data_IF_039786354593
#
_entry.id   IF_039786354593
#
_cell.length_a   1.000
_cell.length_b   1.000
_cell.length_c   1.000
_cell.angle_alpha   90.00
_cell.angle_beta   90.00
_cell.angle_gamma   90.00
#
_symmetry.space_group_name_H-M   'P 1'
#
loop_
_entity.id
_entity.type
_entity.pdbx_description
1 polymer ?
#
# COMPACT_ATOMS: atom_id res chain seq x y z
N UNK A 1 0.94 -14.81 8.51
CA UNK A 1 0.34 -14.11 9.42
C UNK A 1 -0.63 -14.78 10.37
N UNK A 2 -0.76 -15.23 11.16
CA UNK A 2 -1.99 -15.60 11.83
C UNK A 2 -2.77 -14.77 12.38
N UNK A 3 -2.76 -13.72 13.29
CA UNK A 3 -3.74 -12.82 13.86
C UNK A 3 -4.57 -12.20 12.41
N UNK A 4 -3.65 -11.80 11.23
CA UNK A 4 -4.84 -11.43 9.76
C UNK A 4 -5.32 -12.43 9.42
N UNK A 5 -4.95 -13.65 9.51
CA UNK A 5 -5.88 -14.89 9.05
C UNK A 5 -7.06 -15.01 9.77
N UNK A 6 -6.94 -14.77 11.25
CA UNK A 6 -8.15 -15.08 12.41
C UNK A 6 -8.97 -13.63 12.15
N UNK A 7 -8.36 -12.38 11.69
CA UNK A 7 -9.24 -10.97 11.70
C UNK A 7 -10.22 -12.04 10.39
N UNK A 8 -9.82 -12.25 9.42
CA UNK A 8 -10.65 -11.86 8.17
C UNK A 8 -11.56 -13.83 8.47
N UNK A 9 -11.24 -14.07 9.21
CA UNK A 9 -11.93 -15.49 9.84
C UNK A 9 -13.11 -15.02 10.55
N UNK A 10 -12.81 -14.01 11.37
CA UNK A 10 -13.97 -13.32 12.21
C UNK A 10 -15.03 -12.60 11.36
N UNK A 11 -13.92 -11.48 11.60
CA UNK A 11 -15.00 -10.26 10.89
C UNK A 11 -15.04 -9.90 9.05
N UNK A 12 -14.26 -10.93 8.07
CA UNK A 12 -14.30 -10.57 7.06
C UNK A 12 -15.42 -11.56 6.56
N UNK A 13 -16.16 -11.55 5.14
CA UNK A 13 -17.01 -11.90 4.47
C UNK A 13 -16.42 -12.13 2.92
N UNK A 14 -16.60 -13.59 2.42
CA UNK A 14 -16.06 -14.13 1.38
C UNK A 14 -17.92 -13.64 0.43
N UNK A 15 -17.50 -13.38 -0.76
CA UNK A 15 -18.88 -13.28 -1.78
C UNK A 15 -18.37 -14.27 -3.09
N UNK A 16 -19.41 -15.01 -4.20
CA UNK A 16 -18.64 -15.47 -4.76
C UNK A 16 -18.03 -14.56 -6.19
N UNK A 17 -16.88 -15.62 -6.83
CA UNK A 17 -16.23 -14.51 -7.73
C UNK A 17 -14.85 -14.39 -7.02
N UNK A 18 -14.63 -14.47 -6.02
CA UNK A 18 -13.50 -14.49 -5.49
C UNK A 18 -13.22 -12.92 -4.56
N UNK A 19 -14.18 -12.77 -4.04
CA UNK A 19 -14.58 -11.06 -3.68
C UNK A 19 -14.22 -11.27 -2.20
N UNK A 20 -13.41 -10.44 -0.94
CA UNK A 20 -12.97 -10.61 -0.22
C UNK A 20 -13.45 -9.33 0.91
N UNK A 21 -14.81 -9.12 1.57
CA UNK A 21 -14.72 -7.84 2.11
C UNK A 21 -14.29 -7.94 3.78
N UNK A 22 -13.48 -7.26 3.81
CA UNK A 22 -12.62 -6.81 4.85
C UNK A 22 -12.71 -4.83 5.75
N UNK A 23 -13.96 -4.48 5.40
CA UNK A 23 -14.35 -3.23 5.37
C UNK A 23 -14.40 -2.44 6.69
N UNK A 24 -14.44 -3.23 7.80
CA UNK A 24 -14.12 -2.68 9.13
C UNK A 24 -13.03 -3.14 9.90
N UNK A 25 -12.06 -3.58 9.23
CA UNK A 25 -10.63 -3.19 9.57
C UNK A 25 -9.33 -3.03 8.45
N UNK A 26 -9.88 -3.19 7.46
CA UNK A 26 -9.20 -2.60 6.40
C UNK A 26 -8.84 -1.20 5.30
N UNK A 27 -10.29 -2.22 4.73
CA UNK A 27 -10.11 -1.04 3.28
C UNK A 27 -11.15 0.36 3.89
N UNK A 28 -12.20 0.27 4.79
CA UNK A 28 -13.25 1.66 5.01
C UNK A 28 -12.64 1.90 6.49
N UNK A 29 -13.17 0.89 7.78
CA UNK A 29 -12.51 1.32 8.78
C UNK A 29 -11.00 0.79 8.46
N UNK A 30 -9.98 1.34 9.59
CA UNK A 30 -8.85 0.64 9.88
C UNK A 30 -8.29 0.39 10.82
N UNK A 31 -7.88 -0.62 11.75
CA UNK A 31 -7.33 -1.16 12.64
C UNK A 31 -5.89 -0.72 12.91
N UNK A 32 -5.63 0.29 13.85
CA UNK A 32 -4.03 0.80 14.12
C UNK A 32 -3.14 -0.52 14.43
N UNK A 33 -3.79 -1.32 15.74
CA UNK A 33 -3.17 -2.54 16.39
C UNK A 33 -2.78 -3.37 14.58
N UNK A 34 -3.35 -3.96 14.09
CA UNK A 34 -3.20 -4.61 12.95
C UNK A 34 -2.90 -4.60 11.76
N UNK A 35 -2.73 -2.95 11.75
CA UNK A 35 -1.87 -2.33 10.51
C UNK A 35 -0.44 -2.24 11.18
N UNK A 36 -0.05 -2.31 12.23
CA UNK A 36 0.91 -1.96 12.93
C UNK A 36 1.45 -3.40 13.10
N UNK A 37 0.85 -4.59 13.10
CA UNK A 37 1.27 -5.82 13.16
C UNK A 37 1.30 -6.38 11.94
N UNK A 38 0.58 -5.52 11.04
CA UNK A 38 1.05 -6.30 9.10
C UNK A 38 2.43 -5.63 9.21
N UNK A 39 2.39 -4.61 9.57
CA UNK A 39 3.92 -3.89 9.53
C UNK A 39 4.93 -4.45 9.82
N UNK A 40 5.06 -4.76 10.96
CA UNK A 40 6.05 -5.71 11.76
C UNK A 40 6.39 -7.42 10.79
N UNK A 41 5.57 -7.81 10.24
CA UNK A 41 5.37 -8.50 9.36
C UNK A 41 6.12 -8.68 7.94
N UNK A 42 5.48 -7.17 7.46
CA UNK A 42 6.57 -6.87 6.44
C UNK A 42 8.11 -6.87 6.68
N UNK A 43 8.10 -6.48 7.72
CA UNK A 43 9.71 -5.45 8.09
C UNK A 43 10.69 -7.05 8.31
N UNK A 44 9.93 -7.89 8.94
CA UNK A 44 10.68 -9.58 9.31
C UNK A 44 10.49 -10.01 7.76
N UNK A 45 9.71 -9.76 6.77
CA UNK A 45 10.09 -10.58 5.73
C UNK A 45 11.11 -10.24 4.74
N UNK A 46 11.43 -8.28 4.79
CA UNK A 46 12.28 -8.12 3.90
C UNK A 46 13.66 -7.32 4.94
N UNK A 47 13.67 -8.01 5.94
CA UNK A 47 14.85 -7.49 6.79
C UNK A 47 16.23 -7.87 6.64
N UNK A 48 16.45 -8.39 5.54
CA UNK A 48 17.97 -8.59 4.62
C UNK A 48 18.03 -8.20 3.50
N UNK A 49 16.97 -6.79 3.26
CA UNK A 49 16.75 -5.88 2.35
C UNK A 49 17.45 -4.55 2.91
N UNK A 50 18.39 -3.70 2.19
CA UNK A 50 18.33 -2.68 1.85
C UNK A 50 17.35 -1.70 1.46
N UNK A 51 16.02 -1.12 2.04
CA UNK A 51 14.95 -0.36 2.16
C UNK A 51 15.27 0.83 2.76
N UNK A 52 15.16 2.04 1.47
CA UNK A 52 15.10 3.46 1.79
C UNK A 52 14.28 4.33 1.89
N UNK A 53 13.20 3.41 1.30
CA UNK A 53 11.96 4.26 0.93
C UNK A 53 10.78 3.40 0.56
N UNK A 54 9.63 3.26 0.77
CA UNK A 54 8.71 3.22 1.09
C UNK A 54 7.45 3.32 -0.36
N UNK A 55 7.01 2.60 -0.95
CA UNK A 55 6.12 2.78 -1.91
C UNK A 55 4.91 2.31 -1.96
N UNK A 56 3.77 2.80 -1.90
CA UNK A 56 2.20 2.12 -1.86
C UNK A 56 1.43 3.15 -3.08
N UNK A 57 0.09 2.29 -3.67
CA UNK A 57 -0.62 2.89 -4.10
C UNK A 57 -2.21 3.45 -3.28
N UNK A 58 -2.73 4.63 -3.96
CA UNK A 58 -3.40 4.69 -2.76
C UNK A 58 -5.03 4.03 -3.15
N UNK A 59 -6.13 3.57 -2.18
CA UNK A 59 -5.92 4.24 -0.78
C UNK A 59 -5.52 3.36 0.19
N UNK A 60 -6.28 2.08 0.18
CA UNK A 60 -6.36 1.32 1.30
C UNK A 60 -4.75 1.09 1.72
N UNK A 61 -3.58 0.56 0.72
CA UNK A 61 -2.41 0.43 0.91
C UNK A 61 -1.27 1.23 1.70
N UNK A 62 -1.76 2.75 1.92
CA UNK A 62 -1.08 3.93 2.83
C UNK A 62 -1.50 3.41 4.50
N UNK A 63 -2.35 3.09 4.84
CA UNK A 63 -2.19 2.73 6.49
C UNK A 63 -1.08 1.83 6.25
N UNK A 64 -1.24 0.16 5.95
CA UNK A 64 -0.20 -0.46 6.52
C UNK A 64 1.28 0.48 5.89
N UNK A 65 1.14 0.80 4.54
CA UNK A 65 2.65 1.53 4.26
C UNK A 65 3.18 2.60 5.37
N UNK A 66 2.56 3.69 5.81
CA UNK A 66 2.62 4.51 7.12
C UNK A 66 2.85 3.96 8.18
N UNK A 67 2.57 2.96 8.34
CA UNK A 67 2.68 1.83 9.58
C UNK A 67 4.56 1.20 9.51
N UNK A 68 5.15 1.05 8.21
CA UNK A 68 6.08 0.06 7.95
C UNK A 68 7.17 1.76 7.85
N UNK A 69 6.85 2.86 7.50
CA UNK A 69 7.20 4.03 7.21
C UNK A 69 8.20 4.62 9.08
N UNK A 70 6.47 4.24 9.71
CA UNK A 70 6.98 4.85 10.62
C UNK A 70 8.49 3.93 12.00
N UNK A 71 7.65 2.72 11.63
CA UNK A 71 8.55 1.49 12.45
C UNK A 71 10.14 1.96 12.16
N UNK A 72 10.84 1.84 10.37
CA UNK A 72 11.65 1.74 9.37
C UNK A 72 12.28 3.27 10.00
N UNK A 73 11.55 4.29 10.12
CA UNK A 73 12.07 5.91 10.20
C UNK A 73 12.08 6.08 8.67
N UNK A 74 11.33 5.71 7.29
CA UNK A 74 11.53 6.19 6.39
C UNK A 74 10.53 6.54 5.38
N UNK A 75 10.92 7.63 4.39
CA UNK A 75 9.92 8.26 3.39
C UNK A 75 8.91 7.03 3.28
N UNK A 76 7.64 7.61 2.87
CA UNK A 76 6.51 7.03 2.54
C UNK A 76 6.10 7.74 1.25
N UNK A 77 5.57 7.25 0.23
CA UNK A 77 5.41 7.79 -1.02
C UNK A 77 4.21 7.28 -1.39
N UNK A 78 3.28 7.67 -1.62
CA UNK A 78 2.23 7.06 -2.49
C UNK A 78 1.84 7.42 -3.40
N UNK A 79 1.10 6.08 -4.53
CA UNK A 79 0.73 6.81 -6.01
C UNK A 79 -0.38 7.07 -6.28
N UNK A 80 -0.85 8.33 -7.01
CA UNK A 80 -2.31 8.87 -6.67
C UNK A 80 -2.58 7.81 -8.15
N UNK A 81 -4.39 7.52 -8.04
CA UNK A 81 -5.07 7.50 -9.10
C UNK A 81 -5.33 8.35 -10.13
N UNK A 82 -5.65 9.71 -9.56
CA UNK A 82 -5.77 10.60 -10.42
C UNK A 82 -5.00 11.96 -10.26
N UNK A 83 -4.38 12.40 -11.75
CA UNK A 83 -3.23 13.55 -11.84
C UNK A 83 -4.00 14.39 -11.23
N UNK A 84 -3.24 15.36 -9.88
CA UNK A 84 -3.69 16.68 -9.39
C UNK A 84 -3.42 17.67 -10.22
N UNK A 85 -3.93 18.55 -10.11
CA UNK A 85 -3.68 19.99 -10.42
C UNK A 85 -2.30 20.48 -10.27
N UNK A 86 -1.94 20.18 -9.72
CA UNK A 86 -0.62 21.21 -8.96
C UNK A 86 0.42 20.26 -8.47
N UNK A 87 0.27 19.12 -9.58
CA UNK A 87 1.35 18.18 -9.71
C UNK A 87 2.41 18.95 -11.17
N UNK A 88 3.56 18.78 -11.37
CA UNK A 88 4.35 18.76 -12.13
C UNK A 88 5.29 17.70 -12.22
N UNK A 89 5.76 17.20 -13.62
CA UNK A 89 6.90 16.18 -13.22
C UNK A 89 6.09 14.97 -12.81
N UNK A 90 5.13 14.38 -13.85
CA UNK A 90 4.84 13.20 -12.99
C UNK A 90 5.50 11.88 -13.78
N UNK A 91 5.55 11.13 -13.31
CA UNK A 91 5.50 10.04 -13.86
C UNK A 91 4.31 8.81 -13.54
N UNK A 92 3.50 8.28 -14.92
CA UNK A 92 2.28 7.83 -15.35
C UNK A 92 2.45 6.25 -15.59
N UNK A 93 1.27 5.39 -15.31
CA UNK A 93 0.90 4.30 -15.58
C UNK A 93 0.14 3.86 -16.06
N UNK A 94 -1.06 2.78 -16.35
CA UNK A 94 -2.22 2.18 -16.65
C UNK A 94 -2.39 1.40 -15.82
N UNK A 95 -3.07 1.09 -14.48
CA UNK A 95 -3.31 -0.15 -13.75
C UNK A 95 -4.88 -0.83 -13.92
N UNK A 96 -5.36 -1.87 -14.00
CA UNK A 96 -6.57 -2.58 -13.53
C UNK A 96 -6.80 -2.69 -12.82
N UNK A 97 -7.89 -2.15 -12.17
CA UNK A 97 -8.52 -2.39 -10.64
C UNK A 97 -9.67 -3.87 -11.34
N UNK A 98 -9.29 -4.44 -10.28
CA UNK A 98 -10.37 -6.02 -10.50
C UNK A 98 -11.95 -5.71 -9.30
N UNK A 99 -11.37 -5.12 -8.43
CA UNK A 99 -12.60 -4.33 -7.84
C UNK A 99 -13.29 -3.61 -8.32
N UNK A 100 -13.00 -2.92 -9.28
CA UNK A 100 -13.88 -2.16 -10.04
C UNK A 100 -14.07 -2.00 -11.73
N UNK A 101 -13.21 -3.42 -12.04
CA UNK A 101 -12.80 -3.92 -13.29
C UNK A 101 -13.14 -2.89 -14.28
N UNK A 102 -12.28 -1.94 -13.90
CA UNK A 102 -11.49 -0.63 -14.86
C UNK A 102 -10.63 -0.42 -14.74
N UNK A 103 -9.77 0.14 -15.89
CA UNK A 103 -8.61 0.69 -15.81
C UNK A 103 -8.51 1.93 -15.07
N UNK A 104 -7.24 2.12 -14.56
CA UNK A 104 -7.14 3.59 -14.22
C UNK A 104 -5.43 4.06 -14.39
N UNK A 105 -5.40 5.37 -14.37
CA UNK A 105 -3.59 5.87 -14.81
C UNK A 105 -3.42 6.12 -13.24
N UNK A 106 -2.53 5.59 -12.76
CA UNK A 106 -2.02 6.17 -11.79
C UNK A 106 -0.82 7.17 -11.62
N UNK A 107 -0.29 7.89 -10.77
CA UNK A 107 0.49 9.49 -11.27
C UNK A 107 1.75 9.58 -9.64
N UNK A 108 2.81 9.33 -10.14
CA UNK A 108 3.80 9.80 -8.72
C UNK A 108 4.51 10.89 -9.57
N UNK A 109 5.06 11.75 -8.59
CA UNK A 109 6.05 12.83 -9.11
C UNK A 109 7.46 12.42 -8.81
N UNK A 110 7.89 12.88 -10.26
CA UNK A 110 8.86 12.63 -10.65
C UNK A 110 10.13 12.88 -9.66
N UNK A 111 10.29 14.29 -9.03
CA UNK A 111 11.18 14.50 -8.27
C UNK A 111 11.13 13.95 -6.97
N UNK A 112 10.30 12.87 -6.56
CA UNK A 112 10.60 11.96 -5.79
C UNK A 112 12.01 11.14 -5.48
N UNK A 113 12.47 11.10 -6.54
CA UNK A 113 13.38 10.10 -6.91
C UNK A 113 13.48 8.77 -6.12
N UNK A 114 12.24 8.16 -6.63
CA UNK A 114 11.85 7.03 -6.14
C UNK A 114 12.49 6.05 -7.38
N UNK A 115 12.73 6.25 -8.55
CA UNK A 115 13.74 5.38 -9.62
C UNK A 115 14.90 6.09 -9.95
N UNK A 116 15.63 6.82 -8.64
CA UNK A 116 17.30 6.97 -8.66
C UNK A 116 18.23 5.19 -9.51
N UNK A 117 19.02 5.60 -9.99
CA UNK A 117 20.11 4.88 -10.40
C UNK A 117 20.61 3.99 -9.22
N UNK A 118 20.62 4.29 -7.61
CA UNK A 118 20.71 3.77 -6.72
C UNK A 118 19.69 2.98 -6.52
N UNK A 119 19.57 1.82 -7.00
CA UNK A 119 18.32 1.10 -6.50
C UNK A 119 17.56 1.23 -4.86
N UNK A 120 16.31 1.22 -5.72
CA UNK A 120 15.40 1.48 -4.52
C UNK A 120 14.63 0.61 -4.16
N UNK A 121 13.87 0.00 -3.15
CA UNK A 121 12.58 -1.34 -3.39
C UNK A 121 11.29 -0.46 -2.81
N UNK A 122 10.16 -1.41 -3.09
CA UNK A 122 9.03 -1.43 -3.09
C UNK A 122 8.50 -1.97 -1.97
N UNK A 123 7.63 -1.93 -1.66
CA UNK A 123 6.78 -2.56 -0.73
C UNK A 123 5.32 -2.37 -1.10
#
# INVERSE_FOLDING_TARGET
>A
MELLKQRILQDGRCYPGGILKVDSFINHQMDPMLMYKIAEEFIRRFQDRKINKIVTIEASGIAPAIMVGYIMQLPVVFVKKKKPKTMENMLSTVVHSFTKDRDYTVCILSLIHISEPTRQEAI
#
